data_IF_859952227511
#
_entry.id   IF_859952227511
#
_cell.length_a   1.000
_cell.length_b   1.000
_cell.length_c   1.000
_cell.angle_alpha   90.00
_cell.angle_beta   90.00
_cell.angle_gamma   90.00
#
_symmetry.space_group_name_H-M   'P 1'
#
loop_
_entity.id
_entity.type
_entity.pdbx_description
1 polymer ?
#
# COMPACT_ATOMS: atom_id res chain seq x y z
N UNK A 1 -9.30 -11.33 -24.60
CA UNK A 1 -8.27 -11.59 -25.08
C UNK A 1 -7.80 -11.62 -26.55
N UNK A 2 -8.34 -11.14 -27.39
CA UNK A 2 -8.38 -10.91 -29.08
C UNK A 2 -7.15 -9.81 -28.76
N UNK A 3 -7.18 -8.80 -28.42
CA UNK A 3 -6.24 -7.58 -28.22
C UNK A 3 -5.12 -7.56 -27.54
N UNK A 4 -5.24 -8.64 -26.70
CA UNK A 4 -4.14 -9.40 -26.02
C UNK A 4 -3.11 -10.28 -27.47
N UNK A 5 -3.44 -11.15 -27.33
CA UNK A 5 -3.07 -11.67 -29.23
C UNK A 5 -3.14 -10.99 -30.09
N UNK A 6 -3.53 -9.96 -30.34
CA UNK A 6 -2.53 -8.71 -31.25
C UNK A 6 -1.97 -8.16 -30.90
N UNK A 7 -1.44 -7.27 -29.87
CA UNK A 7 -0.41 -6.82 -29.35
C UNK A 7 0.87 -7.88 -29.11
N UNK A 8 0.64 -8.86 -28.87
CA UNK A 8 1.58 -10.61 -28.89
C UNK A 8 2.25 -10.45 -30.47
N UNK A 9 1.30 -10.79 -31.12
CA UNK A 9 1.25 -10.62 -32.48
C UNK A 9 2.28 -9.51 -33.47
N UNK A 10 2.14 -8.26 -32.86
CA UNK A 10 2.60 -6.86 -33.10
C UNK A 10 4.09 -7.39 -32.48
N UNK A 11 3.84 -7.30 -31.27
CA UNK A 11 5.89 -7.44 -30.43
C UNK A 11 6.60 -8.54 -31.34
N UNK A 12 5.69 -9.57 -31.99
CA UNK A 12 6.43 -10.66 -32.32
C UNK A 12 6.84 -9.92 -34.01
N UNK A 13 6.31 -9.57 -34.88
CA UNK A 13 5.76 -8.97 -36.55
C UNK A 13 7.20 -7.93 -36.61
N UNK A 14 7.14 -6.95 -35.48
CA UNK A 14 7.55 -5.85 -35.52
C UNK A 14 9.05 -5.50 -34.50
N UNK A 15 9.66 -6.57 -33.79
CA UNK A 15 10.18 -6.55 -32.92
C UNK A 15 10.36 -5.32 -31.66
N UNK A 16 8.84 -5.04 -31.25
CA UNK A 16 8.64 -3.98 -30.42
C UNK A 16 8.28 -4.69 -28.93
N UNK A 17 9.21 -3.56 -27.81
CA UNK A 17 9.30 -3.56 -26.88
C UNK A 17 8.15 -3.17 -26.03
N UNK A 18 7.17 -3.98 -25.20
CA UNK A 18 6.38 -3.41 -24.52
C UNK A 18 6.52 -2.83 -23.13
N UNK A 19 6.19 -1.88 -22.43
CA UNK A 19 5.80 -1.77 -20.75
C UNK A 19 4.62 -1.62 -20.19
N UNK A 20 4.19 -2.76 -19.52
CA UNK A 20 2.53 -2.73 -19.56
C UNK A 20 2.38 -2.64 -17.92
N UNK A 21 1.50 -1.33 -18.08
CA UNK A 21 1.18 -1.34 -16.37
C UNK A 21 -0.35 -2.04 -16.38
N UNK A 22 -0.54 -3.00 -15.34
CA UNK A 22 -1.41 -3.62 -15.18
C UNK A 22 -2.08 -3.63 -13.33
N UNK A 23 -2.93 -3.96 -13.14
CA UNK A 23 -3.41 -4.67 -11.73
C UNK A 23 -3.94 -6.32 -11.98
N UNK A 24 -4.06 -6.63 -13.20
CA UNK A 24 -4.58 -8.18 -13.43
C UNK A 24 -3.43 -8.96 -13.21
N UNK A 25 -2.83 -10.12 -12.87
CA UNK A 25 -1.49 -10.87 -12.69
C UNK A 25 -2.54 -11.53 -13.50
N UNK A 26 -3.69 -11.62 -14.00
CA UNK A 26 -3.29 -13.10 -15.16
C UNK A 26 -2.71 -12.71 -16.00
N UNK A 27 -3.41 -11.47 -16.91
CA UNK A 27 -2.91 -10.78 -17.90
C UNK A 27 -1.74 -10.36 -17.96
N UNK A 28 -1.07 -9.83 -16.67
CA UNK A 28 0.65 -9.16 -16.63
C UNK A 28 0.99 -10.75 -17.45
N UNK A 29 0.77 -12.01 -16.27
CA UNK A 29 1.51 -13.26 -16.87
C UNK A 29 1.35 -14.07 -17.88
N UNK A 30 0.33 -13.32 -18.84
CA UNK A 30 0.22 -13.80 -20.19
C UNK A 30 1.16 -13.27 -21.31
N UNK A 31 0.84 -11.59 -20.86
CA UNK A 31 1.94 -10.91 -21.97
C UNK A 31 3.44 -10.46 -21.69
N UNK A 32 3.30 -10.42 -20.79
CA UNK A 32 5.08 -9.79 -20.41
C UNK A 32 5.49 -11.21 -19.95
N UNK A 33 6.83 -10.77 -20.68
CA UNK A 33 8.42 -12.19 -20.46
C UNK A 33 9.37 -11.89 -19.21
N UNK A 34 8.96 -10.43 -18.46
CA UNK A 34 9.43 -9.91 -16.89
C UNK A 34 8.29 -9.26 -16.37
N UNK A 35 8.50 -9.44 -15.28
CA UNK A 35 7.48 -8.60 -14.28
C UNK A 35 8.10 -8.22 -13.36
N UNK A 36 7.78 -6.92 -13.10
CA UNK A 36 8.25 -5.83 -11.24
C UNK A 36 7.11 -6.01 -11.08
N UNK A 37 6.99 -6.20 -9.80
CA UNK A 37 6.10 -5.73 -8.34
C UNK A 37 6.12 -4.81 -7.90
N UNK A 38 5.35 -3.72 -7.60
CA UNK A 38 5.65 -1.81 -7.31
C UNK A 38 4.77 -2.11 -5.91
N UNK A 39 5.30 -2.02 -4.78
CA UNK A 39 4.40 -1.90 -3.59
C UNK A 39 4.55 0.09 -3.33
N UNK A 40 3.58 0.51 -2.97
CA UNK A 40 3.93 1.91 -2.29
C UNK A 40 4.88 3.07 -3.07
N UNK A 41 5.42 2.53 -4.24
CA UNK A 41 6.08 3.27 -5.05
C UNK A 41 7.48 2.41 -5.10
N UNK A 42 7.55 1.94 -4.40
CA UNK A 42 9.11 0.88 -4.68
C UNK A 42 8.56 -0.11 -5.54
N UNK A 43 9.96 -0.57 -6.10
CA UNK A 43 9.82 -1.90 -7.01
C UNK A 43 10.37 -2.88 -5.57
N UNK A 44 9.58 -3.87 -5.39
CA UNK A 44 9.67 -4.99 -4.67
C UNK A 44 10.24 -6.12 -4.51
N UNK A 45 9.97 -6.81 -6.19
CA UNK A 45 10.28 -7.69 -6.61
C UNK A 45 10.29 -8.16 -8.16
N UNK A 46 11.49 -8.15 -9.18
CA UNK A 46 11.39 -8.34 -10.56
C UNK A 46 11.77 -9.72 -10.58
N UNK A 47 11.00 -10.19 -11.47
CA UNK A 47 11.25 -11.52 -12.07
C UNK A 47 11.02 -12.53 -13.74
N UNK A 48 11.80 -13.15 -13.89
CA UNK A 48 10.47 -13.79 -15.47
C UNK A 48 8.96 -13.81 -14.86
N UNK A 49 8.58 -13.85 -16.35
CA UNK A 49 6.84 -14.25 -15.40
C UNK A 49 6.75 -15.85 -14.84
N UNK A 50 7.34 -16.43 -15.28
CA UNK A 50 7.07 -17.89 -14.76
C UNK A 50 8.01 -18.02 -13.33
N UNK A 51 8.98 -17.43 -13.58
CA UNK A 51 9.78 -17.65 -12.67
C UNK A 51 9.00 -16.55 -10.81
N UNK A 52 8.59 -16.00 -11.27
CA UNK A 52 7.43 -14.96 -10.17
C UNK A 52 6.35 -15.69 -9.57
N UNK A 53 5.50 -16.45 -10.68
CA UNK A 53 4.69 -16.94 -10.53
C UNK A 53 5.09 -18.83 -9.56
N UNK A 54 5.80 -18.87 -9.74
CA UNK A 54 6.67 -19.99 -9.29
C UNK A 54 7.25 -20.35 -8.16
N UNK A 55 7.85 -18.92 -7.75
CA UNK A 55 8.99 -18.95 -6.83
C UNK A 55 8.94 -17.38 -6.16
N UNK A 56 7.74 -16.44 -5.85
CA UNK A 56 7.42 -15.33 -5.31
C UNK A 56 7.89 -15.23 -4.12
N UNK A 57 8.69 -14.21 -3.70
CA UNK A 57 9.83 -14.60 -2.43
C UNK A 57 9.48 -13.18 -1.47
N UNK A 58 9.09 -11.94 -1.98
CA UNK A 58 8.60 -11.01 -1.36
C UNK A 58 7.30 -11.43 -0.95
N UNK A 59 7.14 -11.01 0.63
CA UNK A 59 5.35 -11.15 1.21
C UNK A 59 4.30 -10.87 0.25
N UNK A 60 4.29 -9.62 -0.17
CA UNK A 60 3.38 -8.88 -0.99
C UNK A 60 3.54 -9.39 -2.22
N UNK A 61 4.46 -10.04 -3.07
CA UNK A 61 3.77 -10.65 -4.34
C UNK A 61 3.01 -12.29 -4.12
N UNK A 62 3.29 -12.83 -2.52
CA UNK A 62 2.84 -14.01 -2.22
C UNK A 62 1.81 -13.54 -2.34
N UNK A 63 1.10 -12.24 -1.46
CA UNK A 63 -0.11 -11.48 -0.86
C UNK A 63 -0.95 -11.25 -2.06
N UNK A 64 -0.42 -10.80 -3.34
CA UNK A 64 -1.32 -10.35 -4.75
C UNK A 64 -1.53 -11.86 -5.44
N UNK A 65 -0.19 -12.90 -5.83
CA UNK A 65 -0.83 -13.93 -6.42
C UNK A 65 -1.60 -14.86 -5.46
N UNK A 66 -1.77 -15.02 -4.00
CA UNK A 66 -2.94 -15.96 -3.20
C UNK A 66 -3.96 -15.21 -3.54
N UNK A 67 -4.33 -14.03 -3.91
CA UNK A 67 -5.35 -13.11 -4.37
C UNK A 67 -5.91 -13.75 -6.12
N UNK A 68 -5.19 -14.19 -6.67
CA UNK A 68 -6.02 -14.73 -8.15
C UNK A 68 -6.78 -15.44 -7.98
N UNK A 69 -8.30 -14.99 -8.86
CA UNK A 69 -9.32 -15.80 -8.76
C UNK A 69 -8.26 -17.44 -9.50
N UNK A 70 -9.80 -18.10 -8.62
CA UNK A 70 -9.70 -19.82 -8.93
C UNK A 70 -10.73 -19.78 -9.58
N UNK A 71 -10.78 -20.02 -11.53
CA UNK A 71 -12.48 -20.82 -12.02
C UNK A 71 -13.30 -21.47 -11.11
N UNK A 72 -12.74 -22.43 -10.51
CA UNK A 72 -13.37 -22.90 -9.69
C UNK A 72 -13.79 -23.08 -8.24
N UNK A 73 -15.44 -23.01 -8.55
CA UNK A 73 -16.24 -21.91 -7.80
C UNK A 73 -15.81 -22.12 -5.88
N UNK A 74 -15.65 -24.35 -6.15
CA UNK A 74 -15.28 -25.03 -4.66
C UNK A 74 -13.89 -24.87 -4.22
N UNK A 75 -13.11 -24.59 -5.34
CA UNK A 75 -11.57 -24.13 -4.94
C UNK A 75 -10.92 -22.81 -4.18
N UNK A 76 -12.14 -21.88 -5.01
CA UNK A 76 -12.07 -20.32 -4.77
C UNK A 76 -12.75 -20.33 -3.26
N UNK A 77 -13.69 -21.04 -3.17
CA UNK A 77 -14.28 -20.86 -1.35
C UNK A 77 -13.37 -21.65 -0.59
N UNK A 78 -12.65 -22.44 -0.69
CA UNK A 78 -11.57 -23.00 0.08
C UNK A 78 -10.13 -22.42 0.51
N UNK A 79 -9.52 -21.69 -0.66
CA UNK A 79 -8.60 -20.61 -0.73
C UNK A 79 -7.74 -20.08 0.60
N UNK A 80 -6.89 -20.23 0.68
CA UNK A 80 -6.92 -19.29 2.10
C UNK A 80 -5.58 -18.30 1.24
N UNK A 81 -6.28 -17.18 1.59
CA UNK A 81 -5.69 -15.52 1.25
C UNK A 81 -4.54 -14.88 2.30
N UNK A 82 -3.58 -15.43 1.32
CA UNK A 82 -2.39 -14.55 2.13
C UNK A 82 -2.43 -13.15 2.57
N UNK A 83 -2.72 -12.80 3.63
CA UNK A 83 -2.40 -10.98 3.73
C UNK A 83 -1.05 -10.29 4.07
N UNK A 84 -0.65 -9.59 3.27
CA UNK A 84 0.72 -9.12 3.81
C UNK A 84 0.78 -8.22 5.03
N UNK A 85 1.75 -7.85 6.30
CA UNK A 85 1.49 -6.77 6.48
C UNK A 85 3.14 -5.73 6.75
N UNK A 86 2.90 -5.10 6.14
CA UNK A 86 4.55 -4.22 6.30
C UNK A 86 5.31 -4.34 7.40
N UNK A 87 4.56 -4.30 8.66
CA UNK A 87 5.36 -4.30 9.49
C UNK A 87 6.35 -5.81 10.16
N UNK A 88 6.26 -6.41 9.56
CA UNK A 88 7.08 -7.80 9.10
C UNK A 88 8.15 -7.28 9.24
N UNK A 89 8.66 -6.46 8.07
CA UNK A 89 10.12 -6.01 8.23
C UNK A 89 10.51 -4.78 9.14
N UNK A 90 11.70 -5.22 9.37
CA UNK A 90 12.65 -3.97 10.48
C UNK A 90 13.93 -4.13 9.60
N UNK A 91 13.73 -2.54 9.14
CA UNK A 91 14.88 -1.77 8.22
C UNK A 91 15.42 -0.44 9.12
N UNK A 92 15.60 -0.65 10.49
CA UNK A 92 15.75 0.63 11.66
C UNK A 92 17.28 0.02 10.86
N UNK A 93 18.10 -1.06 11.62
CA UNK A 93 19.44 -0.83 11.48
C UNK A 93 20.16 -1.49 10.49
N UNK A 94 19.34 -2.35 9.32
CA UNK A 94 19.62 -2.62 8.16
C UNK A 94 19.27 -2.14 6.83
N UNK A 95 19.68 -1.11 5.89
CA UNK A 95 18.54 -0.78 5.16
C UNK A 95 18.07 -1.85 4.14
N UNK A 96 16.90 -1.98 3.28
CA UNK A 96 16.76 -3.30 2.26
C UNK A 96 17.32 -2.52 1.11
N UNK A 97 17.53 -3.65 0.24
CA UNK A 97 18.45 -3.06 -1.09
C UNK A 97 17.85 -4.14 -2.20
N UNK A 98 17.70 -3.77 -3.30
CA UNK A 98 17.47 -4.83 -4.12
C UNK A 98 18.70 -5.54 -4.57
N UNK A 99 18.44 -7.12 -4.96
CA UNK A 99 19.83 -8.05 -4.71
C UNK A 99 18.87 -9.42 -5.39
N UNK A 100 19.68 -9.41 -6.51
CA UNK A 100 19.61 -10.86 -7.28
C UNK A 100 19.78 -11.96 -6.47
N UNK A 101 19.25 -13.01 -6.10
CA UNK A 101 18.73 -14.51 -5.60
C UNK A 101 19.29 -15.58 -6.48
N UNK A 102 19.42 -15.03 -7.45
CA UNK A 102 19.56 -16.48 -8.60
C UNK A 102 18.58 -16.36 -9.78
N UNK A 103 19.02 -16.35 -10.96
CA UNK A 103 18.45 -16.55 -12.42
C UNK A 103 17.37 -15.50 -12.53
N UNK A 104 18.08 -14.34 -12.64
CA UNK A 104 17.56 -12.90 -12.60
C UNK A 104 16.76 -12.35 -12.23
N UNK A 105 15.99 -12.92 -10.91
CA UNK A 105 15.56 -12.64 -10.07
C UNK A 105 15.91 -11.74 -8.52
N UNK A 106 14.99 -10.74 -9.05
CA UNK A 106 15.67 -9.60 -8.33
C UNK A 106 14.54 -9.26 -6.57
N UNK A 107 15.40 -9.01 -5.49
CA UNK A 107 14.14 -9.30 -4.33
C UNK A 107 14.66 -7.68 -3.70
N UNK A 108 13.57 -7.24 -2.79
CA UNK A 108 13.91 -6.27 -2.12
C UNK A 108 14.14 -6.61 -0.59
N UNK A 109 14.77 -6.55 -0.04
CA UNK A 109 14.88 -6.78 1.56
C UNK A 109 16.26 -6.36 2.18
N UNK A 110 16.17 -6.52 3.45
CA UNK A 110 17.80 -6.19 4.12
C UNK A 110 18.30 -8.14 3.86
N UNK A 111 19.42 -7.44 4.43
CA UNK A 111 20.19 -8.97 4.16
C UNK A 111 20.07 -10.25 4.76
N UNK A 112 19.14 -10.39 6.24
CA UNK A 112 18.72 -11.38 6.74
C UNK A 112 17.52 -12.21 5.96
N UNK A 113 16.66 -11.25 5.46
CA UNK A 113 15.56 -11.64 3.95
C UNK A 113 15.85 -12.13 3.02
N UNK A 114 17.36 -11.65 2.71
CA UNK A 114 17.65 -11.92 1.23
C UNK A 114 18.56 -13.26 1.36
N UNK A 115 19.52 -13.36 2.63
CA UNK A 115 19.81 -14.92 2.81
C UNK A 115 18.45 -16.27 2.98
N UNK A 116 17.45 -15.80 3.92
CA UNK A 116 16.66 -16.13 3.66
C UNK A 116 15.98 -16.37 1.91
N UNK A 117 15.72 -15.86 0.96
CA UNK A 117 15.07 -15.88 -0.02
C UNK A 117 15.80 -16.96 -1.06
N UNK A 118 17.54 -16.67 -0.88
CA UNK A 118 18.25 -17.36 -1.71
C UNK A 118 18.09 -18.90 -0.65
N UNK A 119 17.96 -18.70 0.52
CA UNK A 119 17.92 -20.46 1.19
C UNK A 119 16.89 -21.14 0.54
N UNK A 120 15.86 -20.39 0.45
CA UNK A 120 14.61 -20.72 0.08
C UNK A 120 14.31 -21.14 -1.17
N UNK A 121 15.25 -20.36 -2.20
CA UNK A 121 15.54 -20.42 -3.54
C UNK A 121 16.19 -21.91 -4.08
N UNK A 122 17.36 -21.58 -3.52
CA UNK A 122 17.95 -23.00 -3.67
C UNK A 122 17.13 -23.59 -3.51
N UNK A 123 16.19 -24.12 -2.66
CA UNK A 123 15.28 -25.23 -2.34
C UNK A 123 14.39 -26.01 -3.65
N UNK A 124 14.75 -24.94 -4.59
CA UNK A 124 13.93 -25.09 -6.07
C UNK A 124 12.61 -25.97 -5.99
N UNK A 125 11.52 -25.61 -4.96
CA UNK A 125 10.54 -25.94 -4.50
C UNK A 125 9.45 -24.89 -4.75
N UNK A 126 8.62 -24.89 -5.80
CA UNK A 126 8.06 -23.85 -5.97
C UNK A 126 7.03 -23.45 -5.29
N UNK A 127 6.72 -22.19 -4.70
CA UNK A 127 5.88 -22.16 -3.60
C UNK A 127 4.22 -21.92 -3.73
N UNK A 128 3.81 -22.49 -2.70
CA UNK A 128 2.24 -22.79 -3.27
C UNK A 128 1.66 -21.60 -2.78
N UNK A 129 1.78 -20.56 -3.37
CA UNK A 129 0.88 -19.38 -2.99
C UNK A 129 -0.36 -18.83 -3.15
N UNK A 130 -0.87 -19.93 -3.62
CA UNK A 130 -2.33 -20.33 -3.99
C UNK A 130 -2.42 -21.85 -2.72
N UNK A 131 -2.88 -21.58 -1.71
CA UNK A 131 -3.18 -22.80 -0.73
C UNK A 131 -5.02 -22.30 -0.73
N UNK A 132 -4.83 -23.90 -1.04
CA UNK A 132 -6.81 -24.71 -0.64
C UNK A 132 -6.39 -25.21 0.36
N UNK A 133 -7.67 -25.06 0.98
CA UNK A 133 -7.91 -25.61 2.14
C UNK A 133 -8.84 -26.80 2.37
N UNK A 134 -8.59 -27.95 3.06
CA UNK A 134 -9.22 -29.19 2.69
C UNK A 134 -10.61 -28.94 3.58
N UNK A 135 -11.53 -29.62 3.25
CA UNK A 135 -13.29 -29.04 3.25
C UNK A 135 -13.17 -29.92 5.33
N UNK A 136 -12.20 -30.25 5.54
CA UNK A 136 -12.48 -31.29 7.24
C UNK A 136 -11.41 -30.63 7.74
N UNK A 137 -10.91 -29.03 7.59
CA UNK A 137 -10.00 -28.80 8.80
C UNK A 137 -10.67 -27.64 9.09
N UNK A 138 -11.29 -27.15 9.98
CA UNK A 138 -11.77 -26.11 11.05
C UNK A 138 -11.06 -24.75 10.50
N UNK A 139 -11.57 -23.44 10.38
CA UNK A 139 -11.61 -21.92 9.71
C UNK A 139 -10.23 -22.20 10.77
N UNK A 140 -9.24 -22.25 10.68
CA UNK A 140 -7.78 -20.67 11.00
C UNK A 140 -8.62 -19.31 11.51
N UNK A 141 -8.93 -19.17 12.78
CA UNK A 141 -9.16 -18.13 13.14
C UNK A 141 -7.54 -17.58 13.10
N UNK A 142 -7.45 -16.77 11.46
CA UNK A 142 -6.80 -15.54 11.86
C UNK A 142 -6.77 -14.37 12.72
N UNK A 143 -6.26 -13.80 13.72
CA UNK A 143 -6.09 -12.87 14.55
C UNK A 143 -6.57 -12.50 13.33
N UNK A 144 -8.21 -11.75 13.84
CA UNK A 144 -8.83 -10.56 13.28
C UNK A 144 -7.70 -9.19 14.33
N UNK A 145 -6.99 -9.10 13.83
CA UNK A 145 -6.42 -7.36 14.46
C UNK A 145 -7.60 -6.77 14.37
N UNK A 146 -8.28 -6.25 15.50
CA UNK A 146 -9.62 -5.75 15.02
C UNK A 146 -8.80 -4.42 14.75
N UNK A 147 -8.93 -4.06 13.16
CA UNK A 147 -8.13 -2.86 12.89
C UNK A 147 -9.18 -1.40 13.86
N UNK A 148 -8.76 -0.74 13.90
CA UNK A 148 -9.22 0.26 14.72
C UNK A 148 -10.03 0.81 13.64
N UNK A 149 -11.04 1.54 13.94
CA UNK A 149 -12.10 2.27 12.87
C UNK A 149 -11.13 3.27 12.05
N UNK A 150 -9.95 3.50 12.51
CA UNK A 150 -9.27 4.32 11.45
C UNK A 150 -8.07 3.56 10.20
N UNK A 151 -8.33 2.38 10.44
CA UNK A 151 -7.45 1.32 9.53
C UNK A 151 -8.24 1.27 8.60
N UNK A 152 -9.63 0.78 8.43
CA UNK A 152 -10.35 0.20 7.54
C UNK A 152 -10.59 1.22 6.49
N UNK A 153 -10.20 2.38 6.10
CA UNK A 153 -10.42 3.54 5.48
C UNK A 153 -9.43 4.05 4.90
N UNK A 154 -9.42 3.00 3.41
CA UNK A 154 -8.26 3.65 2.51
C UNK A 154 -8.11 5.14 2.13
N UNK A 155 -7.13 6.35 2.78
CA UNK A 155 -7.74 7.44 2.48
C UNK A 155 -7.53 7.88 0.92
N UNK A 156 -8.96 8.61 0.57
CA UNK A 156 -8.89 8.88 -1.10
C UNK A 156 -7.31 9.55 -1.31
N UNK A 157 -7.08 9.33 -2.78
CA UNK A 157 -5.73 10.26 -3.51
C UNK A 157 -5.12 11.32 -3.03
N UNK A 158 -6.79 12.24 -2.42
CA UNK A 158 -6.73 13.73 -2.38
C UNK A 158 -6.72 14.12 -0.64
N UNK A 159 -6.68 12.99 -0.08
CA UNK A 159 -6.48 13.23 1.56
C UNK A 159 -4.48 13.30 1.54
N UNK A 160 -4.42 14.72 1.22
CA UNK A 160 -2.72 15.16 2.01
C UNK A 160 -2.04 15.30 3.13
N UNK A 161 -3.62 15.55 3.89
CA UNK A 161 -3.07 16.14 5.08
C UNK A 161 -2.18 17.57 4.95
N UNK A 162 -2.19 18.43 4.11
CA UNK A 162 -1.46 19.74 3.43
C UNK A 162 -0.80 20.60 4.58
N UNK A 163 -0.09 20.96 4.27
CA UNK A 163 0.28 21.94 5.46
C UNK A 163 -0.83 23.27 5.09
N UNK A 164 -1.31 23.23 3.36
CA UNK A 164 -2.05 24.80 3.42
C UNK A 164 -3.66 24.34 4.30
N UNK A 165 -4.67 22.97 4.48
CA UNK A 165 -5.29 23.07 5.32
C UNK A 165 -4.98 23.29 7.07
N UNK A 166 -3.74 23.54 7.54
CA UNK A 166 -3.55 23.75 8.79
C UNK A 166 -3.14 25.28 8.71
N UNK A 167 -3.05 26.19 7.76
CA UNK A 167 -2.93 27.49 7.28
C UNK A 167 -4.29 28.29 7.41
N UNK A 168 -5.11 27.58 6.53
CA UNK A 168 -6.43 27.94 6.11
C UNK A 168 -6.79 27.88 7.98
N UNK A 169 -6.88 26.49 8.62
CA UNK A 169 -7.14 26.67 9.77
C UNK A 169 -6.96 27.52 10.52
N UNK A 170 -5.82 27.96 10.72
CA UNK A 170 -5.22 28.99 11.22
C UNK A 170 -5.82 30.52 11.04
N UNK A 171 -5.82 30.99 9.87
CA UNK A 171 -6.81 32.01 9.02
C UNK A 171 -8.09 32.13 9.85
N UNK A 172 -9.15 31.37 9.36
CA UNK A 172 -10.23 30.71 9.15
C UNK A 172 -11.15 30.04 10.55
N UNK A 173 -10.76 30.21 11.53
CA UNK A 173 -10.88 29.14 12.62
C UNK A 173 -12.17 28.49 12.31
N UNK A 174 -13.29 29.51 12.40
CA UNK A 174 -14.88 28.90 12.68
C UNK A 174 -15.54 28.31 10.81
N UNK A 175 -14.74 29.15 9.55
CA UNK A 175 -14.97 28.15 8.27
C UNK A 175 -13.99 27.30 8.52
N UNK A 176 -13.73 26.73 9.01
CA UNK A 176 -12.38 25.59 9.36
C UNK A 176 -12.98 24.37 9.54
N UNK A 177 -13.48 24.91 10.82
CA UNK A 177 -14.26 23.66 11.26
C UNK A 177 -15.91 23.14 10.82
N UNK A 178 -16.49 24.15 9.96
CA UNK A 178 -17.04 23.52 9.08
C UNK A 178 -16.75 22.64 7.87
N UNK A 179 -15.54 23.60 7.22
CA UNK A 179 -14.66 22.37 6.13
C UNK A 179 -14.35 21.21 6.76
N UNK A 180 -13.87 21.14 7.52
CA UNK A 180 -13.01 19.89 8.47
C UNK A 180 -14.85 18.86 9.10
N UNK A 181 -15.88 19.25 9.27
CA UNK A 181 -17.03 18.49 9.50
C UNK A 181 -17.30 17.80 7.77
N UNK A 182 -17.17 18.39 6.95
CA UNK A 182 -17.38 18.04 5.78
C UNK A 182 -16.10 17.01 4.91
N UNK A 183 -15.14 16.99 5.39
CA UNK A 183 -14.10 16.05 5.02
C UNK A 183 -14.52 15.23 6.17
N UNK A 184 -14.74 15.30 7.30
CA UNK A 184 -15.03 14.17 7.87
C UNK A 184 -15.90 13.32 7.28
N UNK A 185 -17.11 13.79 6.53
CA UNK A 185 -18.65 12.84 6.50
C UNK A 185 -17.75 12.58 4.57
N UNK A 186 -17.07 12.94 4.00
CA UNK A 186 -16.21 12.96 3.21
C UNK A 186 -15.26 11.51 3.03
N UNK A 187 -14.99 11.19 4.04
CA UNK A 187 -13.40 10.17 4.73
C UNK A 187 -11.85 10.52 4.18
N UNK A 188 -11.84 11.73 4.22
CA UNK A 188 -10.99 12.94 3.93
C UNK A 188 -10.16 13.08 5.44
N UNK A 189 -9.92 12.32 6.02
CA UNK A 189 -8.56 11.92 7.46
C UNK A 189 -7.64 12.77 7.77
N UNK A 190 -7.01 12.65 6.95
CA UNK A 190 -5.76 13.34 7.04
C UNK A 190 -6.07 15.43 6.77
N UNK A 191 -7.12 15.44 5.65
CA UNK A 191 -7.06 17.12 5.60
C UNK A 191 -8.48 17.00 6.80
N UNK A 192 -9.36 16.74 7.46
CA UNK A 192 -10.07 16.54 8.30
C UNK A 192 -8.36 16.78 9.95
N UNK A 193 -8.52 16.16 10.18
CA UNK A 193 -7.37 16.31 11.27
C UNK A 193 -6.27 17.51 11.43
N UNK A 194 -5.93 17.91 9.66
CA UNK A 194 -5.19 19.06 9.31
C UNK A 194 -5.95 20.00 9.86
N UNK A 195 -6.82 20.30 8.95
CA UNK A 195 -7.84 21.64 9.58
C UNK A 195 -8.25 21.97 10.79
N UNK A 196 -8.67 20.77 11.81
CA UNK A 196 -8.97 20.97 12.78
C UNK A 196 -7.85 21.34 13.82
N UNK A 197 -7.09 20.87 13.25
CA UNK A 197 -5.53 21.44 14.12
C UNK A 197 -5.29 22.83 14.14
N UNK A 198 -4.77 23.02 12.86
CA UNK A 198 -5.13 24.90 11.96
C UNK A 198 -6.02 25.48 12.98
N UNK A 199 -7.45 24.97 13.19
CA UNK A 199 -8.41 25.83 13.64
C UNK A 199 -8.30 26.14 15.36
N UNK A 200 -7.89 25.03 15.58
CA UNK A 200 -7.79 25.21 17.07
C UNK A 200 -6.58 26.11 17.66
N UNK A 201 -5.44 25.97 17.03
CA UNK A 201 -4.29 26.79 17.16
C UNK A 201 -4.63 27.99 17.05
N UNK A 202 -5.40 28.78 15.90
CA UNK A 202 -5.38 29.64 15.90
C UNK A 202 -6.89 30.43 16.58
N UNK A 203 -7.81 29.34 17.00
CA UNK A 203 -8.50 30.16 17.94
C UNK A 203 -7.94 30.47 19.74
N UNK A 204 -7.21 29.31 19.84
CA UNK A 204 -6.02 30.04 21.03
C UNK A 204 -5.21 30.88 20.88
N UNK A 205 -4.55 31.42 20.20
CA UNK A 205 -3.48 32.17 19.11
C UNK A 205 -4.62 33.40 19.04
N UNK A 206 -5.66 34.06 18.59
CA UNK A 206 -6.52 34.94 18.47
C UNK A 206 -7.41 35.29 20.36
N UNK A 207 -7.23 34.29 21.03
CA UNK A 207 -7.61 34.21 22.58
C UNK A 207 -6.77 34.86 23.77
N UNK A 208 -5.28 34.69 23.39
CA UNK A 208 -4.25 35.46 23.90
C UNK A 208 -4.00 36.78 23.23
N UNK A 209 -3.83 36.79 22.00
CA UNK A 209 -3.90 38.39 21.53
C UNK A 209 -4.95 39.56 22.10
N UNK A 210 -6.47 38.78 22.68
CA UNK A 210 -7.43 39.51 22.89
C UNK A 210 -7.20 39.59 24.21
N UNK A 211 -6.55 38.88 25.16
CA UNK A 211 -6.16 38.71 26.52
C UNK A 211 -4.81 39.44 26.60
N UNK A 212 -3.71 39.82 25.84
CA UNK A 212 -2.70 40.73 25.87
C UNK A 212 -3.62 42.29 25.24
N UNK A 213 -4.50 42.20 24.52
CA UNK A 213 -4.59 43.61 24.20
C UNK A 213 -5.58 44.38 25.09
N UNK A 214 -6.60 43.44 26.08
CA UNK A 214 -7.18 43.78 26.85
C UNK A 214 -6.11 44.04 28.30
N UNK A 215 -5.27 43.31 28.21
CA UNK A 215 -4.54 43.96 29.27
C UNK A 215 -3.61 45.16 29.18
N UNK A 216 -3.13 45.35 28.20
CA UNK A 216 -2.22 46.51 27.71
C UNK A 216 -3.63 47.81 27.90
N UNK A 217 -5.00 47.72 27.19
CA UNK A 217 -5.58 48.76 27.66
C UNK A 217 -6.32 48.82 29.05
N UNK A 218 -5.96 48.11 30.08
CA UNK A 218 -6.07 48.53 31.35
C UNK A 218 -4.95 48.71 31.86
N UNK A 219 -3.35 49.07 31.24
CA UNK A 219 -2.38 49.35 31.89
C UNK A 219 -2.15 50.70 31.28
N UNK A 220 -3.07 50.96 30.06
CA UNK A 220 -3.25 52.71 29.36
C UNK A 220 -3.87 53.08 29.78
N UNK A 221 -5.11 52.92 30.95
CA UNK A 221 -5.78 53.47 31.63
C UNK A 221 -5.84 53.73 33.32
N UNK A 222 -4.53 53.09 33.69
CA UNK A 222 -3.75 53.68 34.69
C UNK A 222 -2.64 54.30 34.89
#
# INVERSE_FOLDING_TARGET
>A
DQVLNLLKKFQKERDITYLFIAHDLSIVRFISDRIGVIYKGDIVEVAEAEELFNYPMHPYTKSLISAIPIPDPKLEKNKELFTYDPSIHDYSEDKPEMVDIGNNHFVYGNKKEIEEYKALRAKNVPIKSITIRDENEPPKQTPKKEASPEEIHMAPARDTGSFWYNFLGFLLPLLSLLGAHIFRTHNYIRNYKALKKGAIVGLVFRAVLIGIFALLLVLAVI
#
